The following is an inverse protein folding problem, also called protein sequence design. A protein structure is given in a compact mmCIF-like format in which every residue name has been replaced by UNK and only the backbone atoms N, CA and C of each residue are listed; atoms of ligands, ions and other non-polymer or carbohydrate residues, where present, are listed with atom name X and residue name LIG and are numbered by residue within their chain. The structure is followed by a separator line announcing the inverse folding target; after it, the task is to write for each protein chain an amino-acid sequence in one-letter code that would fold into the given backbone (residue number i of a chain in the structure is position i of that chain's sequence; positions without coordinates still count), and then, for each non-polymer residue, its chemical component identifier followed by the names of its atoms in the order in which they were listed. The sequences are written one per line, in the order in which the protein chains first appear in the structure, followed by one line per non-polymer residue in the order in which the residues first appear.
data_IF_504834951016
#
_entry.id   IF_504834951016
#
_cell.length_a   1.000
_cell.length_b   1.000
_cell.length_c   1.000
_cell.angle_alpha   90.00
_cell.angle_beta   90.00
_cell.angle_gamma   90.00
#
_symmetry.space_group_name_H-M   'P 1'
#
loop_
_entity.id
_entity.type
_entity.pdbx_description
1 polymer ?
#
# COMPACT_ATOMS: atom_id res chain seq x y z
N UNK A 1 -31.77 -4.56 -42.69
CA UNK A 1 -31.07 -3.60 -42.03
C UNK A 1 -30.62 -3.72 -40.68
N UNK A 2 -29.32 -4.06 -40.45
CA UNK A 2 -28.42 -4.68 -39.19
C UNK A 2 -27.38 -3.19 -38.33
N UNK A 3 -28.71 -3.09 -37.48
CA UNK A 3 -27.73 -1.61 -36.89
C UNK A 3 -26.81 -1.85 -35.69
N UNK A 4 -25.09 -1.83 -36.54
CA UNK A 4 -24.25 -1.26 -35.92
C UNK A 4 -24.23 -2.23 -34.44
N UNK A 5 -22.61 -2.62 -34.50
CA UNK A 5 -22.01 -2.96 -33.14
C UNK A 5 -21.21 -1.91 -32.61
N UNK A 6 -21.70 -2.10 -30.92
CA UNK A 6 -20.71 -1.24 -30.61
C UNK A 6 -19.80 -1.68 -29.45
N UNK A 7 -18.44 -1.51 -30.55
CA UNK A 7 -17.01 -1.85 -29.68
C UNK A 7 -16.87 -0.21 -29.00
N UNK A 8 -17.10 -0.91 -27.87
CA UNK A 8 -16.63 -0.04 -26.61
C UNK A 8 -15.10 -0.28 -26.19
N UNK A 9 -14.37 0.67 -27.47
CA UNK A 9 -12.77 0.67 -27.09
C UNK A 9 -12.48 1.04 -26.04
N UNK A 10 -12.20 0.64 -24.85
CA UNK A 10 -10.97 0.76 -24.12
C UNK A 10 -10.00 1.66 -24.43
N UNK A 11 -10.20 2.78 -24.52
CA UNK A 11 -8.95 3.65 -24.78
C UNK A 11 -7.86 3.23 -24.00
N UNK A 12 -6.37 3.35 -24.52
CA UNK A 12 -5.43 2.99 -23.73
C UNK A 12 -5.02 4.27 -22.89
N UNK A 13 -5.24 3.46 -21.29
CA UNK A 13 -5.36 4.32 -20.43
C UNK A 13 -3.97 5.06 -20.19
N UNK A 14 -3.77 6.40 -19.85
CA UNK A 14 -2.40 7.25 -20.03
C UNK A 14 -1.40 6.76 -19.40
N UNK A 15 -0.07 6.67 -19.33
CA UNK A 15 0.47 6.63 -18.33
C UNK A 15 0.16 7.31 -16.78
N UNK A 16 0.23 6.93 -15.98
CA UNK A 16 0.09 7.38 -14.47
C UNK A 16 1.20 9.07 -14.47
N UNK A 17 0.79 9.77 -14.24
CA UNK A 17 1.85 11.17 -14.41
C UNK A 17 2.28 10.90 -12.93
N UNK A 18 3.73 10.73 -13.18
CA UNK A 18 4.73 10.93 -11.77
C UNK A 18 4.19 12.05 -10.91
N UNK A 19 3.41 11.55 -9.76
CA UNK A 19 2.93 12.33 -8.61
C UNK A 19 1.36 12.49 -8.67
N UNK A 20 0.75 11.28 -9.61
CA UNK A 20 -0.79 10.90 -9.49
C UNK A 20 -1.06 10.43 -8.09
N UNK A 21 -1.79 11.23 -7.28
CA UNK A 21 -2.50 10.33 -6.00
C UNK A 21 -3.29 8.74 -6.32
N UNK A 22 -2.83 7.93 -5.78
CA UNK A 22 -3.76 6.49 -5.68
C UNK A 22 -5.00 6.67 -5.58
N UNK A 23 -5.43 5.76 -6.40
CA UNK A 23 -6.98 5.84 -6.67
C UNK A 23 -7.29 5.02 -5.16
N UNK A 24 -9.10 4.75 -5.12
CA UNK A 24 -9.41 4.11 -3.63
C UNK A 24 -8.88 2.98 -3.79
N UNK A 25 -9.26 2.22 -5.17
CA UNK A 25 -9.22 0.95 -5.47
C UNK A 25 -7.62 0.68 -5.16
N UNK A 26 -6.92 1.12 -5.73
CA UNK A 26 -5.39 0.62 -5.32
C UNK A 26 -4.95 0.93 -4.01
N UNK A 27 -5.42 1.71 -2.94
CA UNK A 27 -5.61 1.77 -1.45
C UNK A 27 -6.00 0.83 -1.05
N UNK A 28 -7.40 0.52 -1.09
CA UNK A 28 -8.14 -0.78 -0.85
C UNK A 28 -7.35 -1.54 -0.66
N UNK A 29 -6.60 -2.25 -2.57
CA UNK A 29 -6.03 -3.47 -2.42
C UNK A 29 -4.43 -3.88 -1.85
N UNK A 30 -3.87 -2.36 -1.27
CA UNK A 30 -2.78 -1.97 -0.78
C UNK A 30 -3.05 -2.49 0.91
N UNK A 31 -4.04 -1.63 1.10
CA UNK A 31 -4.56 -2.37 2.63
C UNK A 31 -4.48 -4.12 3.04
N UNK A 32 -5.48 -4.58 1.54
CA UNK A 32 -5.59 -5.85 2.19
C UNK A 32 -4.01 -6.52 1.64
N UNK A 33 -3.49 -6.31 1.02
CA UNK A 33 -2.15 -7.00 0.80
C UNK A 33 -1.37 -6.93 2.36
N UNK A 34 -1.03 -5.86 3.02
CA UNK A 34 -0.65 -5.73 4.21
C UNK A 34 -1.39 -6.34 5.38
N UNK A 35 -2.77 -6.47 5.19
CA UNK A 35 -3.54 -7.21 6.23
C UNK A 35 -3.57 -8.79 5.99
N UNK A 36 -3.00 -9.61 4.52
CA UNK A 36 -2.14 -10.70 4.28
C UNK A 36 -1.16 -10.67 4.92
N UNK A 37 -0.13 -10.12 5.11
CA UNK A 37 1.00 -10.35 5.77
C UNK A 37 1.05 -10.75 6.94
N UNK A 38 1.66 -12.06 7.71
CA UNK A 38 1.35 -12.15 9.20
C UNK A 38 2.12 -10.66 10.41
N UNK A 39 3.00 -10.56 10.01
CA UNK A 39 3.30 -9.49 10.80
C UNK A 39 2.66 -7.92 10.54
N UNK A 40 2.48 -7.70 9.90
CA UNK A 40 1.20 -6.49 9.75
C UNK A 40 -0.59 -7.00 10.29
N UNK A 41 -0.36 -8.19 10.64
CA UNK A 41 -1.71 -8.75 10.79
C UNK A 41 -1.69 -8.38 12.31
N UNK A 42 -0.89 -9.20 13.20
CA UNK A 42 -1.22 -9.37 14.65
C UNK A 42 -0.31 -7.81 15.23
N UNK A 43 -1.18 -7.20 15.99
CA UNK A 43 -1.28 -5.98 16.55
C UNK A 43 0.12 -5.60 17.26
N UNK A 44 0.78 -7.32 17.53
CA UNK A 44 2.01 -6.56 18.47
C UNK A 44 2.91 -6.89 17.71
N UNK A 45 3.11 -7.40 16.63
CA UNK A 45 4.32 -7.44 15.61
C UNK A 45 3.94 -6.51 14.63
N UNK A 46 2.66 -5.46 14.30
CA UNK A 46 2.63 -4.64 13.41
C UNK A 46 3.67 -3.32 14.48
N UNK A 47 2.99 -3.71 15.50
CA UNK A 47 3.32 -1.91 16.52
C UNK A 47 5.32 -2.22 16.45
N UNK A 48 5.82 -3.22 16.58
CA UNK A 48 7.40 -3.54 15.93
C UNK A 48 7.46 -3.14 14.92
N UNK A 49 6.97 -3.76 13.74
CA UNK A 49 7.33 -2.79 12.25
C UNK A 49 7.42 -1.15 11.87
N UNK A 50 6.11 -0.75 12.56
CA UNK A 50 5.76 0.54 12.51
C UNK A 50 6.73 1.04 13.87
N UNK A 51 7.43 0.75 14.86
CA UNK A 51 8.40 1.63 15.41
C UNK A 51 9.78 1.43 14.46
N UNK A 52 10.00 0.56 13.58
CA UNK A 52 11.16 0.85 12.76
C UNK A 52 10.75 2.38 11.57
N UNK A 53 9.72 3.07 11.35
CA UNK A 53 9.81 3.93 10.70
C UNK A 53 10.47 5.22 11.11
N UNK A 54 10.75 6.31 10.88
CA UNK A 54 11.38 7.42 11.08
C UNK A 54 10.48 8.43 11.93
N UNK A 55 10.62 8.76 13.33
CA UNK A 55 9.46 9.22 14.29
C UNK A 55 8.92 10.48 13.79
N UNK A 56 8.57 11.68 12.42
CA UNK A 56 7.62 12.02 11.81
C UNK A 56 6.50 11.40 11.75
N UNK A 57 6.71 9.92 10.25
CA UNK A 57 5.63 9.10 10.25
C UNK A 57 4.94 8.36 11.92
N UNK A 58 6.32 7.64 12.50
CA UNK A 58 5.67 7.09 13.63
C UNK A 58 4.62 7.79 14.54
N UNK A 59 5.13 9.25 14.89
CA UNK A 59 4.19 10.45 15.24
C UNK A 59 2.77 10.50 15.02
N UNK A 60 2.87 10.22 13.90
CA UNK A 60 1.52 10.76 12.60
C UNK A 60 0.45 9.57 12.70
N UNK A 61 0.77 8.01 12.95
CA UNK A 61 0.08 7.17 12.87
C UNK A 61 -0.91 7.33 13.83
N UNK A 62 -2.60 7.25 13.09
CA UNK A 62 -3.05 6.63 13.89
C UNK A 62 -3.27 5.60 14.95
N UNK A 63 -3.75 5.18 16.28
CA UNK A 63 -3.66 4.33 17.12
C UNK A 63 -4.93 3.76 16.92
N UNK A 64 -5.48 2.52 16.07
CA UNK A 64 -7.03 1.71 16.24
C UNK A 64 -6.40 0.39 16.61
N UNK A 65 -7.73 -0.01 17.71
CA UNK A 65 -7.64 -1.53 18.24
C UNK A 65 -7.96 -2.34 16.75
N UNK A 66 -8.60 -1.95 16.04
CA UNK A 66 -8.72 -2.44 14.38
C UNK A 66 -8.09 -2.11 13.60
N UNK A 67 -7.85 -4.02 13.42
CA UNK A 67 -6.51 -3.99 12.27
C UNK A 67 -6.94 -3.10 11.17
N UNK A 68 -7.61 -3.52 10.57
CA UNK A 68 -8.17 -2.86 9.11
C UNK A 68 -8.64 -1.18 9.22
N UNK A 69 -8.88 -0.41 10.18
CA UNK A 69 -9.15 0.70 10.38
C UNK A 69 -7.71 1.62 10.67
N UNK A 70 -6.79 0.22 11.38
CA UNK A 70 -5.55 0.75 11.50
C UNK A 70 -4.60 1.01 10.43
N UNK A 71 -4.51 0.00 9.54
CA UNK A 71 -3.91 0.07 8.65
C UNK A 71 -4.35 0.90 7.28
N UNK A 72 -5.78 1.42 7.25
CA UNK A 72 -6.25 2.31 6.46
C UNK A 72 -5.12 3.48 6.99
N UNK A 73 -5.25 3.56 7.94
CA UNK A 73 -4.59 4.73 8.59
C UNK A 73 -3.14 4.73 8.39
N UNK A 74 -2.47 3.99 8.73
CA UNK A 74 -1.18 3.59 8.19
C UNK A 74 -0.61 4.52 7.40
N UNK A 75 -1.45 3.26 6.19
CA UNK A 75 -1.34 3.79 4.68
C UNK A 75 -1.82 5.11 3.81
N UNK A 76 -2.96 5.98 4.54
CA UNK A 76 -2.98 7.68 4.02
C UNK A 76 -2.03 8.36 4.86
N UNK A 77 -1.54 7.86 6.36
CA UNK A 77 -0.46 8.35 6.38
C UNK A 77 0.56 7.98 5.57
N UNK A 78 1.33 7.19 5.06
CA UNK A 78 2.57 7.08 4.41
C UNK A 78 2.22 7.77 3.33
N UNK A 79 0.77 7.82 2.58
CA UNK A 79 1.01 8.36 1.77
C UNK A 79 1.30 10.04 1.58
N UNK A 80 0.92 10.46 2.48
CA UNK A 80 0.99 12.00 3.09
C UNK A 80 2.42 12.78 3.31
N UNK A 81 3.57 11.40 3.43
CA UNK A 81 5.18 11.75 3.14
C UNK A 81 5.63 11.02 2.54
N UNK A 82 6.91 12.02 1.51
CA UNK A 82 7.61 12.21 0.55
C UNK A 82 8.48 10.50 0.99
N UNK A 83 8.29 9.58 0.10
CA UNK A 83 8.91 7.69 0.09
C UNK A 83 8.16 6.97 1.65
N UNK A 84 6.90 7.87 2.26
CA UNK A 84 6.98 6.79 3.05
C UNK A 84 6.14 5.29 2.56
N UNK A 85 5.90 4.42 1.41
CA UNK A 85 5.55 3.72 1.20
C UNK A 85 6.61 2.58 1.00
N UNK A 86 7.76 3.23 0.71
CA UNK A 86 9.16 2.69 0.22
C UNK A 86 9.66 2.58 2.10
N UNK A 87 9.78 3.22 3.04
CA UNK A 87 9.85 3.16 4.74
C UNK A 87 9.10 2.12 4.77
N UNK A 88 7.95 2.01 4.71
CA UNK A 88 7.00 1.22 4.90
C UNK A 88 7.40 -0.09 4.72
N UNK A 89 8.04 -0.59 3.10
CA UNK A 89 8.54 -1.35 2.79
C UNK A 89 9.42 -1.99 3.44
N UNK A 90 10.66 -0.87 3.68
CA UNK A 90 11.54 -1.63 4.27
C UNK A 90 11.80 -2.19 5.21
N UNK A 91 10.85 -1.58 6.40
CA UNK A 91 10.24 -2.37 7.77
C UNK A 91 9.47 -3.07 7.71
N UNK A 92 8.76 -3.48 6.75
CA UNK A 92 7.90 -5.16 6.90
C UNK A 92 8.79 -5.95 6.44
N UNK A 93 9.39 -5.89 5.09
CA UNK A 93 10.49 -6.47 4.39
C UNK A 93 11.85 -7.14 5.53
N UNK A 94 12.15 -5.90 6.36
CA UNK A 94 12.89 -6.51 7.55
C UNK A 94 12.20 -7.51 8.54
N UNK A 95 11.21 -7.32 8.56
CA UNK A 95 10.39 -8.52 9.61
C UNK A 95 9.88 -9.57 9.03
N UNK A 96 9.49 -9.14 7.94
CA UNK A 96 9.00 -11.09 7.51
C UNK A 96 10.11 -11.21 6.14
N UNK A 97 10.65 -12.23 6.71
CA UNK A 97 11.92 -12.62 5.70
C UNK A 97 11.84 -13.43 4.54
N UNK A 98 10.25 -13.39 4.30
CA UNK A 98 9.66 -14.18 2.76
C UNK A 98 9.13 -14.73 2.69
N UNK A 99 7.52 -14.26 3.19
CA UNK A 99 6.06 -15.66 3.42
C UNK A 99 6.21 -15.14 1.69
N UNK A 100 4.72 -15.64 1.47
CA UNK A 100 3.98 -15.78 -0.05
C UNK A 100 3.42 -14.14 0.21
N UNK A 101 2.77 -13.79 1.17
CA UNK A 101 2.35 -12.20 1.38
C UNK A 101 2.81 -11.37 1.30
N UNK A 102 4.27 -11.29 1.57
CA UNK A 102 5.30 -10.34 1.14
C UNK A 102 5.48 -10.21 -0.58
N UNK A 103 5.77 -11.15 -0.86
CA UNK A 103 5.53 -10.83 -2.75
C UNK A 103 4.54 -10.43 -3.28
N UNK A 104 3.48 -11.32 -2.36
CA UNK A 104 1.90 -10.01 -2.88
C UNK A 104 2.01 -8.41 -2.64
N UNK A 105 2.52 -8.09 -1.30
CA UNK A 105 2.56 -7.28 -1.44
C UNK A 105 3.63 -6.20 -2.09
N UNK A 106 4.69 -6.77 -2.32
CA UNK A 106 5.75 -6.09 -3.36
C UNK A 106 5.15 -5.92 -4.51
N UNK A 107 4.53 -7.01 -5.29
CA UNK A 107 3.42 -6.50 -6.53
C UNK A 107 2.05 -5.40 -6.69
N UNK A 108 1.78 -5.10 -5.20
CA UNK A 108 0.61 -4.00 -5.07
C UNK A 108 1.48 -2.99 -4.70
N UNK A 109 2.61 -2.63 -4.19
CA UNK A 109 3.33 -1.72 -3.97
C UNK A 109 4.01 -1.13 -5.58
N UNK A 110 4.56 -1.79 -6.06
CA UNK A 110 5.12 -1.52 -7.44
C UNK A 110 3.85 -1.02 -8.67
N UNK A 111 2.84 -0.85 -8.25
CA UNK A 111 1.54 -0.52 -8.81
C UNK A 111 1.53 1.08 -8.33
N UNK A 112 1.88 1.50 -7.08
CA UNK A 112 1.89 2.54 -6.49
C UNK A 112 2.67 3.73 -6.79
N UNK A 113 2.03 4.86 -6.96
CA UNK A 113 3.03 6.09 -8.14
C UNK A 113 3.87 6.41 -6.65
N UNK A 114 5.00 6.98 -6.75
CA UNK A 114 6.10 7.39 -6.47
C UNK A 114 6.42 5.92 -5.16
N UNK A 115 6.02 5.07 -5.20
CA UNK A 115 7.01 4.22 -4.71
C UNK A 115 8.28 3.43 -5.60
N UNK A 116 9.30 3.47 -4.71
CA UNK A 116 10.62 2.60 -5.31
C UNK A 116 10.72 1.74 -4.22
N UNK A 117 11.53 0.51 -4.50
CA UNK A 117 11.70 -0.65 -4.30
C UNK A 117 13.39 -0.53 -3.37
N UNK A 118 13.58 0.35 -3.68
CA UNK A 118 15.35 0.47 -3.67
C UNK A 118 16.48 -0.38 -3.77
#
# INVERSE_FOLDING_TARGET
MPERGRGEGQGPQPPARPGARPGLEQRKRLVLALEAVPVMSDPAARAQVLGLLPPEIHGSLPRSPITRVDLVGVVETCLAFPGGLTLLWQAVEMADSGSYALGELAEVLAEMPGFDAG
#
